data_IF_281331789853
#
_entry.id   IF_281331789853
#
_cell.length_a   1.000
_cell.length_b   1.000
_cell.length_c   1.000
_cell.angle_alpha   90.00
_cell.angle_beta   90.00
_cell.angle_gamma   90.00
#
_symmetry.space_group_name_H-M   'P 1'
#
loop_
_entity.id
_entity.type
_entity.pdbx_description
1 polymer ?
#
# COMPACT_ATOMS: atom_id res chain seq x y z
N UNK A 1 -13.53 -17.00 13.34
CA UNK A 1 -14.78 -17.24 13.94
C UNK A 1 -14.99 -17.84 15.10
N UNK A 2 -14.04 -19.01 14.52
CA UNK A 2 -13.83 -20.17 15.74
C UNK A 2 -13.29 -20.10 17.00
N UNK A 3 -12.00 -19.11 17.01
CA UNK A 3 -11.29 -18.65 18.28
C UNK A 3 -12.25 -17.58 19.00
N UNK A 4 -13.02 -16.61 18.86
CA UNK A 4 -13.48 -15.46 19.55
C UNK A 4 -14.77 -16.16 20.32
N UNK A 5 -15.41 -17.15 19.96
CA UNK A 5 -16.31 -18.08 20.24
C UNK A 5 -15.77 -18.66 21.73
N UNK A 6 -14.28 -18.80 21.88
CA UNK A 6 -13.78 -19.69 22.57
C UNK A 6 -13.45 -19.28 23.99
N UNK A 7 -13.28 -17.85 23.93
CA UNK A 7 -12.71 -16.55 24.73
C UNK A 7 -14.50 -16.55 25.73
N UNK A 8 -15.60 -16.37 25.31
CA UNK A 8 -16.44 -15.82 25.30
C UNK A 8 -17.73 -17.09 26.31
N UNK A 9 -17.14 -18.75 25.58
CA UNK A 9 -17.79 -19.83 26.04
C UNK A 9 -17.22 -19.87 27.61
N UNK A 10 -15.28 -19.87 27.94
CA UNK A 10 -15.21 -19.71 29.58
C UNK A 10 -15.58 -19.34 30.06
N UNK A 11 -16.33 -18.23 29.81
CA UNK A 11 -16.71 -17.45 31.04
C UNK A 11 -17.87 -17.48 31.48
N UNK A 12 -18.74 -18.25 31.05
CA UNK A 12 -20.27 -18.74 30.90
C UNK A 12 -20.35 -19.75 32.11
N UNK A 13 -19.19 -20.18 32.38
CA UNK A 13 -19.38 -21.31 33.65
C UNK A 13 -18.79 -21.22 34.69
N UNK A 14 -18.77 -19.91 35.28
CA UNK A 14 -17.95 -18.87 36.60
C UNK A 14 -19.39 -18.51 37.42
N UNK A 15 -20.55 -18.28 36.46
CA UNK A 15 -21.69 -18.01 37.40
C UNK A 15 -22.15 -18.49 38.38
N UNK A 16 -21.30 -18.52 39.45
CA UNK A 16 -21.45 -19.08 40.97
C UNK A 16 -20.25 -18.71 42.10
N UNK A 17 -20.77 -17.26 42.07
CA UNK A 17 -19.95 -16.62 43.12
C UNK A 17 -19.03 -15.19 42.74
N UNK A 18 -19.34 -15.06 41.61
CA UNK A 18 -18.32 -13.89 41.34
C UNK A 18 -19.05 -12.60 42.21
N UNK A 19 -17.82 -11.84 42.51
CA UNK A 19 -17.70 -10.20 43.76
C UNK A 19 -18.37 -9.48 42.36
N UNK A 20 -19.53 -8.46 43.16
CA UNK A 20 -19.57 -7.29 42.02
C UNK A 20 -18.53 -6.06 41.40
N UNK A 21 -17.11 -6.25 42.12
CA UNK A 21 -16.18 -5.42 41.48
C UNK A 21 -15.13 -6.18 40.10
N UNK A 22 -15.38 -7.26 40.87
CA UNK A 22 -14.52 -8.26 39.72
C UNK A 22 -15.15 -8.54 38.36
N UNK A 23 -16.52 -8.52 38.23
CA UNK A 23 -17.63 -8.62 37.51
C UNK A 23 -17.25 -7.42 36.45
N UNK A 24 -17.06 -6.01 37.48
CA UNK A 24 -16.75 -4.68 36.89
C UNK A 24 -15.68 -4.47 35.80
N UNK A 25 -14.53 -5.18 36.91
CA UNK A 25 -13.22 -5.55 36.17
C UNK A 25 -13.36 -6.29 34.56
N UNK A 26 -14.01 -7.40 34.49
CA UNK A 26 -13.99 -8.06 33.63
C UNK A 26 -14.69 -7.62 32.57
N UNK A 27 -15.83 -7.03 32.54
CA UNK A 27 -16.32 -6.40 31.14
C UNK A 27 -15.84 -5.19 30.83
N UNK A 28 -14.80 -4.50 31.84
CA UNK A 28 -13.49 -3.38 31.22
C UNK A 28 -12.95 -4.06 30.34
N UNK A 29 -12.17 -4.84 31.03
CA UNK A 29 -11.14 -5.87 30.08
C UNK A 29 -11.75 -5.89 28.38
N UNK A 30 -13.41 -6.78 28.73
CA UNK A 30 -13.84 -7.36 27.77
C UNK A 30 -13.74 -5.82 26.44
N UNK A 31 -14.05 -4.67 26.81
CA UNK A 31 -14.47 -3.22 26.14
C UNK A 31 -12.94 -2.95 25.86
N UNK A 32 -12.19 -2.80 26.40
CA UNK A 32 -10.67 -2.57 26.06
C UNK A 32 -10.06 -3.56 24.73
N UNK A 33 -10.55 -4.94 25.08
CA UNK A 33 -9.90 -6.05 24.13
C UNK A 33 -11.22 -5.87 22.59
N UNK A 34 -12.44 -5.05 22.63
CA UNK A 34 -13.07 -5.14 21.11
C UNK A 34 -12.72 -3.41 21.19
N UNK A 35 -12.42 -2.67 21.41
CA UNK A 35 -11.64 -1.14 21.35
C UNK A 35 -10.37 -1.95 20.40
N UNK A 36 -9.42 -3.10 20.43
CA UNK A 36 -8.54 -3.00 20.16
C UNK A 36 -8.69 -4.11 18.52
N UNK A 37 -9.90 -5.06 18.59
CA UNK A 37 -10.24 -5.33 17.79
C UNK A 37 -10.49 -4.62 16.52
N UNK A 38 -11.21 -3.64 17.43
CA UNK A 38 -12.03 -2.34 15.86
C UNK A 38 -10.28 -1.25 15.86
N UNK A 39 -9.74 -1.06 16.57
CA UNK A 39 -8.14 -0.59 15.83
C UNK A 39 -8.02 -1.20 14.63
N UNK A 40 -7.64 -2.42 14.95
CA UNK A 40 -6.65 -3.87 14.25
C UNK A 40 -7.37 -3.18 12.80
N UNK A 41 -9.21 -3.47 13.01
CA UNK A 41 -9.91 -3.28 11.45
C UNK A 41 -10.01 -2.25 10.63
N UNK A 42 -9.89 -1.00 11.55
CA UNK A 42 -9.80 0.20 11.03
C UNK A 42 -7.86 0.29 10.40
N UNK A 43 -6.71 0.09 10.99
CA UNK A 43 -5.81 -0.55 10.29
C UNK A 43 -5.55 -1.00 9.12
N UNK A 44 -6.36 -1.99 9.47
CA UNK A 44 -5.93 -2.60 8.06
C UNK A 44 -7.29 -2.19 7.01
N UNK A 45 -7.66 -1.43 7.47
CA UNK A 45 -8.60 -1.03 6.16
C UNK A 45 -7.78 -0.01 5.60
N UNK A 46 -6.94 1.32 6.37
CA UNK A 46 -6.11 2.50 6.17
C UNK A 46 -4.84 1.54 5.04
N UNK A 47 -4.50 0.36 5.14
CA UNK A 47 -3.67 -0.12 4.51
C UNK A 47 -4.39 -0.58 2.94
N UNK A 48 -5.49 -1.14 3.12
CA UNK A 48 -5.80 -1.09 2.01
C UNK A 48 -6.10 -0.11 1.13
N UNK A 49 -6.39 0.88 1.91
CA UNK A 49 -7.05 2.36 1.08
C UNK A 49 -5.61 2.84 0.24
N UNK A 50 -4.50 2.56 1.49
CA UNK A 50 -3.58 3.66 0.67
C UNK A 50 -2.61 2.36 -0.30
N UNK A 51 -3.00 1.37 -0.52
CA UNK A 51 -2.51 0.48 -1.27
C UNK A 51 -3.32 0.69 -3.27
N UNK A 52 -4.57 0.71 -2.51
CA UNK A 52 -5.42 1.31 -3.69
C UNK A 52 -4.83 1.90 -4.48
N UNK A 53 -4.67 3.57 -3.67
CA UNK A 53 -4.02 4.63 -3.91
C UNK A 53 -2.65 4.92 -4.61
N UNK A 54 -1.93 3.88 -4.47
CA UNK A 54 -0.57 4.14 -4.62
C UNK A 54 -0.73 2.60 -6.24
N UNK A 55 -1.70 1.98 -6.26
CA UNK A 55 -1.61 1.09 -7.46
C UNK A 55 -2.17 2.12 -8.01
N UNK A 56 -3.05 3.13 -7.99
CA UNK A 56 -3.66 4.13 -8.95
C UNK A 56 -2.52 4.92 -9.96
N UNK A 57 -1.96 4.97 -8.87
CA UNK A 57 -0.87 6.48 -9.37
C UNK A 57 0.46 5.40 -9.75
N UNK A 58 1.10 4.12 -9.58
CA UNK A 58 1.46 3.13 -10.66
C UNK A 58 1.19 3.09 -11.85
N UNK A 59 -0.23 3.08 -12.27
CA UNK A 59 -0.61 2.99 -13.56
C UNK A 59 -0.47 4.34 -14.27
N UNK A 60 -0.77 5.22 -13.71
CA UNK A 60 -0.25 6.47 -14.45
C UNK A 60 1.21 6.66 -15.02
N UNK A 61 1.86 6.25 -13.60
CA UNK A 61 3.26 6.60 -14.17
C UNK A 61 3.81 5.40 -15.13
N UNK A 62 3.04 3.99 -15.35
CA UNK A 62 3.21 3.26 -16.51
C UNK A 62 2.53 3.46 -17.56
N UNK A 63 1.71 4.22 -17.60
CA UNK A 63 1.20 4.86 -18.92
C UNK A 63 2.35 6.25 -19.44
N UNK A 64 2.77 6.84 -18.96
CA UNK A 64 3.63 7.41 -18.94
C UNK A 64 5.23 7.04 -19.96
N UNK A 65 5.22 5.57 -19.38
CA UNK A 65 6.49 4.68 -19.67
C UNK A 65 6.56 4.14 -21.01
N UNK A 66 5.38 4.25 -21.45
CA UNK A 66 4.90 3.31 -22.72
C UNK A 66 5.25 4.55 -23.34
N UNK A 67 4.95 6.48 -23.61
CA UNK A 67 5.90 6.74 -24.67
C UNK A 67 7.36 7.08 -24.91
N UNK A 68 7.97 6.27 -24.12
CA UNK A 68 9.39 6.63 -23.95
C UNK A 68 9.84 6.18 -25.50
N UNK A 69 9.90 4.88 -25.41
CA UNK A 69 10.05 4.08 -27.01
C UNK A 69 10.18 5.12 -28.47
N UNK A 70 9.13 5.46 -28.25
CA UNK A 70 8.16 6.41 -29.83
C UNK A 70 8.92 7.76 -29.48
N UNK A 71 9.41 8.09 -28.43
CA UNK A 71 9.79 9.51 -28.48
C UNK A 71 11.45 9.30 -28.56
N UNK A 72 11.92 8.28 -28.12
CA UNK A 72 13.70 7.85 -28.19
C UNK A 72 14.05 8.11 -30.11
N UNK A 73 12.93 7.01 -30.40
CA UNK A 73 12.88 6.76 -31.50
C UNK A 73 13.01 8.28 -32.74
N UNK A 74 12.16 9.11 -32.43
CA UNK A 74 11.91 10.51 -33.03
C UNK A 74 13.10 10.89 -32.88
N UNK A 75 13.32 11.04 -31.95
CA UNK A 75 14.60 12.37 -31.49
C UNK A 75 15.89 11.78 -32.23
N UNK A 76 16.24 10.84 -32.17
CA UNK A 76 17.39 9.90 -32.44
C UNK A 76 17.38 10.06 -34.07
N UNK A 77 16.26 9.46 -35.02
CA UNK A 77 16.14 10.29 -36.18
C UNK A 77 16.51 11.50 -36.80
N UNK A 78 15.80 12.38 -35.39
CA UNK A 78 15.78 13.94 -35.61
C UNK A 78 17.30 14.42 -35.63
N UNK A 79 18.17 13.89 -34.53
CA UNK A 79 19.14 14.49 -34.30
C UNK A 79 20.12 13.96 -35.23
N UNK A 80 19.81 12.76 -36.10
CA UNK A 80 21.01 12.72 -37.63
C UNK A 80 20.37 13.48 -38.74
N UNK A 81 19.27 14.28 -38.98
CA UNK A 81 19.21 14.40 -40.21
C UNK A 81 18.44 15.99 -39.83
N UNK A 82 18.33 16.44 -38.90
CA UNK A 82 17.71 17.89 -38.97
C UNK A 82 19.21 18.57 -38.78
N UNK A 83 18.31 20.06 -39.07
CA UNK A 83 19.75 21.08 -38.88
C UNK A 83 20.26 21.59 -37.54
N UNK A 84 19.27 21.82 -36.23
CA UNK A 84 19.58 21.81 -35.17
C UNK A 84 20.38 20.29 -34.29
N UNK A 85 20.89 19.33 -34.84
CA UNK A 85 21.29 18.49 -34.03
C UNK A 85 21.50 18.05 -32.97
N UNK A 86 22.42 19.41 -32.27
CA UNK A 86 22.75 19.13 -31.24
C UNK A 86 21.77 19.27 -29.86
N UNK A 87 20.85 20.74 -30.68
CA UNK A 87 19.46 20.38 -29.62
C UNK A 87 18.45 19.80 -29.73
N UNK A 88 18.60 18.51 -30.52
CA UNK A 88 17.50 17.19 -30.40
C UNK A 88 18.54 16.45 -29.92
N UNK A 89 19.66 16.05 -29.37
CA UNK A 89 20.84 14.87 -28.49
C UNK A 89 20.72 15.97 -27.43
N UNK A 90 20.80 16.81 -27.12
CA UNK A 90 20.82 17.65 -25.59
C UNK A 90 18.83 17.44 -24.96
N UNK A 91 17.85 17.80 -26.19
CA UNK A 91 16.52 17.00 -25.52
C UNK A 91 16.24 15.80 -25.40
N UNK A 92 17.08 14.33 -26.20
CA UNK A 92 17.32 13.37 -25.71
C UNK A 92 17.93 13.06 -24.53
N UNK A 93 18.72 13.75 -24.05
CA UNK A 93 19.37 13.45 -22.66
C UNK A 93 18.55 13.88 -21.58
N UNK A 94 17.86 15.13 -21.53
CA UNK A 94 16.58 15.27 -20.40
C UNK A 94 15.63 14.58 -20.82
N UNK A 95 15.26 13.96 -21.20
CA UNK A 95 13.74 12.75 -22.14
C UNK A 95 14.71 11.64 -20.74
N UNK A 96 16.13 10.69 -20.93
CA UNK A 96 16.61 10.02 -20.73
C UNK A 96 16.78 9.97 -18.85
N UNK A 97 17.32 11.23 -18.81
CA UNK A 97 17.20 11.81 -16.96
C UNK A 97 15.42 12.01 -16.56
N UNK A 98 15.07 12.13 -17.44
CA UNK A 98 13.03 11.88 -16.84
C UNK A 98 12.94 10.80 -16.87
N UNK A 99 13.34 10.00 -17.47
CA UNK A 99 12.56 8.43 -17.46
C UNK A 99 13.30 7.73 -16.38
N UNK A 100 14.88 7.71 -16.45
CA UNK A 100 15.41 7.46 -14.92
C UNK A 100 14.68 7.72 -14.12
N UNK A 101 14.23 9.13 -13.54
CA UNK A 101 13.06 8.99 -12.22
C UNK A 101 12.04 8.58 -12.34
N UNK A 102 11.61 8.51 -13.63
CA UNK A 102 10.06 7.80 -13.77
C UNK A 102 10.13 6.37 -13.42
N UNK A 103 11.50 5.27 -13.95
CA UNK A 103 11.67 3.94 -13.64
C UNK A 103 11.66 3.76 -11.62
N UNK A 104 12.81 5.00 -11.43
CA UNK A 104 12.54 5.13 -10.10
C UNK A 104 11.55 5.05 -8.94
N UNK A 105 10.59 5.50 -9.19
CA UNK A 105 9.76 6.38 -8.75
C UNK A 105 8.47 5.25 -9.09
N UNK A 106 8.46 4.25 -10.61
CA UNK A 106 7.43 3.41 -10.62
C UNK A 106 8.45 2.08 -9.85
N UNK A 107 9.52 1.78 -9.39
CA UNK A 107 10.15 1.10 -8.52
C UNK A 107 10.08 1.03 -7.08
N UNK A 108 9.96 2.20 -6.36
CA UNK A 108 9.53 2.61 -4.87
C UNK A 108 8.35 2.48 -4.84
N UNK A 109 6.75 2.92 -5.69
CA UNK A 109 5.93 2.31 -5.52
C UNK A 109 5.77 1.24 -5.69
N UNK A 110 6.18 0.17 -6.48
CA UNK A 110 6.33 -1.25 -6.35
C UNK A 110 6.93 -1.80 -5.35
N UNK A 111 7.41 -1.51 -4.67
CA UNK A 111 8.27 -2.00 -3.71
C UNK A 111 7.09 -1.39 -2.39
N UNK A 112 6.42 0.13 -1.94
CA UNK A 112 5.83 0.31 -1.22
C UNK A 112 4.31 -1.23 -1.50
N UNK A 113 4.04 -1.20 -2.37
CA UNK A 113 2.84 -2.07 -2.73
C UNK A 113 3.12 -3.55 -1.89
N UNK A 114 4.05 -3.80 -2.60
CA UNK A 114 4.26 -5.12 -1.48
C UNK A 114 4.40 -5.32 -0.51
N UNK A 115 4.94 -4.00 0.49
CA UNK A 115 5.08 -4.27 1.73
C UNK A 115 3.82 -4.06 2.54
N UNK A 116 2.83 -3.29 1.85
CA UNK A 116 1.39 -3.15 1.80
C UNK A 116 0.51 -4.37 2.29
N UNK A 117 0.95 -5.00 0.96
CA UNK A 117 0.59 -6.61 0.70
C UNK A 117 0.89 -7.50 1.90
N UNK A 118 1.55 -7.58 2.21
CA UNK A 118 2.95 -8.09 3.44
C UNK A 118 1.87 -7.77 4.75
N UNK A 119 2.16 -6.31 5.39
CA UNK A 119 1.25 -6.52 6.06
C UNK A 119 -0.25 -6.86 6.09
N UNK A 120 -0.70 -6.29 5.04
CA UNK A 120 -2.14 -6.82 5.27
C UNK A 120 -2.60 -8.49 5.30
N UNK A 121 -1.94 -9.29 4.81
CA UNK A 121 -2.04 -10.34 4.98
C UNK A 121 -1.45 -10.97 5.81
N UNK A 122 -0.74 -10.55 6.91
CA UNK A 122 -0.33 -11.24 8.50
C UNK A 122 -1.61 -10.55 9.07
N UNK A 123 -2.43 -9.29 9.27
CA UNK A 123 -2.95 -8.95 9.76
C UNK A 123 -4.82 -9.40 9.32
N UNK A 124 -4.52 -10.40 8.21
CA UNK A 124 -5.93 -10.85 7.43
C UNK A 124 -5.95 -12.36 7.92
N UNK A 125 -5.19 -13.26 8.30
CA UNK A 125 -4.52 -14.75 8.63
C UNK A 125 -5.29 -14.75 9.98
#
# INVERSE_FOLDING_TARGET
>A
MKKVILFCLLLSIAAYGLDSQELNFLNKMDAEYQELLQKEAEKLEEFKVEKSSLEEELVKLKEREVAKEEIFAKLGKDSEIRWHRDEYKKLAKRYEEYYKKLEAAIAEREGKITELEKLINIMSE
#
